data_IF_765280539721
#
_entry.id   IF_765280539721
#
_cell.length_a   1.000
_cell.length_b   1.000
_cell.length_c   1.000
_cell.angle_alpha   90.00
_cell.angle_beta   90.00
_cell.angle_gamma   90.00
#
_symmetry.space_group_name_H-M   'P 1'
#
loop_
_entity.id
_entity.type
_entity.pdbx_description
1 polymer ?
#
# COMPACT_ATOMS: atom_id res chain seq x y z
N UNK A 1 0.83 -32.84 9.60
CA UNK A 1 -0.71 -32.32 10.19
C UNK A 1 -0.58 -30.77 10.02
N UNK A 2 -1.00 -30.32 8.87
CA UNK A 2 -1.14 -29.19 7.91
C UNK A 2 -1.06 -28.13 8.66
N UNK A 3 0.12 -27.63 8.88
CA UNK A 3 0.31 -26.08 9.65
C UNK A 3 -0.22 -24.64 9.16
N UNK A 4 -0.88 -25.01 8.00
CA UNK A 4 -1.59 -23.94 7.33
C UNK A 4 -3.49 -23.48 7.65
N UNK A 5 -3.84 -25.04 9.10
CA UNK A 5 -4.94 -24.58 9.48
C UNK A 5 -5.17 -23.73 10.80
N UNK A 6 -4.04 -23.21 11.05
CA UNK A 6 -4.37 -22.79 12.76
C UNK A 6 -4.13 -21.05 12.62
N UNK A 7 -2.91 -20.44 11.49
CA UNK A 7 -2.19 -19.23 11.49
C UNK A 7 -3.51 -18.20 11.05
N UNK A 8 -4.73 -18.47 11.55
CA UNK A 8 -6.04 -17.66 11.33
C UNK A 8 -5.91 -16.57 12.21
N UNK A 9 -6.23 -14.98 10.92
CA UNK A 9 -6.55 -14.25 11.93
C UNK A 9 -5.44 -13.43 12.83
N UNK A 10 -4.80 -12.98 12.12
CA UNK A 10 -4.04 -11.50 12.69
C UNK A 10 -2.86 -10.73 11.61
N UNK A 11 -3.13 -10.42 11.00
CA UNK A 11 -2.82 -9.44 10.39
C UNK A 11 -3.46 -7.93 10.42
N UNK A 12 -3.00 -7.76 11.40
CA UNK A 12 -4.27 -6.61 11.67
C UNK A 12 -2.86 -5.35 11.88
N UNK A 13 -2.61 -4.32 11.13
CA UNK A 13 -2.34 -3.37 11.23
C UNK A 13 -1.13 -2.47 12.19
N UNK A 14 0.22 -2.44 12.03
CA UNK A 14 0.74 -1.74 12.45
C UNK A 14 0.43 -0.27 13.27
N UNK A 15 -0.18 0.01 13.72
CA UNK A 15 -0.94 1.72 14.56
C UNK A 15 -0.07 2.27 14.93
N UNK A 16 0.01 3.81 14.93
CA UNK A 16 -0.29 4.94 15.27
C UNK A 16 0.44 5.51 16.67
N UNK A 17 0.72 6.73 16.91
CA UNK A 17 0.62 7.95 16.74
C UNK A 17 0.92 9.43 17.48
N UNK A 18 1.45 10.16 16.81
CA UNK A 18 0.85 11.38 17.75
C UNK A 18 0.82 12.88 16.55
N UNK A 19 0.02 13.47 17.26
CA UNK A 19 -0.37 14.54 18.31
C UNK A 19 -1.18 15.22 18.18
N UNK A 20 -1.99 15.18 19.22
CA UNK A 20 -3.52 16.05 18.94
C UNK A 20 -2.99 17.45 19.57
N UNK A 21 -3.30 18.62 18.76
CA UNK A 21 -2.84 19.74 19.46
C UNK A 21 -4.67 20.56 18.96
N UNK A 22 -5.53 21.10 20.56
CA UNK A 22 -5.98 21.66 20.87
C UNK A 22 -5.66 23.00 20.66
N UNK A 23 -6.59 23.59 19.49
CA UNK A 23 -6.81 24.78 18.35
C UNK A 23 -7.84 25.64 19.54
N UNK A 24 -7.87 26.77 20.20
CA UNK A 24 -8.43 27.45 20.63
C UNK A 24 -9.78 28.07 19.79
N UNK A 25 -10.74 28.08 20.60
CA UNK A 25 -11.78 28.44 19.45
C UNK A 25 -11.96 29.64 18.50
N UNK A 26 -12.18 29.55 17.61
CA UNK A 26 -12.68 30.84 16.69
C UNK A 26 -14.16 31.24 16.44
N UNK A 27 -15.03 31.89 16.83
CA UNK A 27 -16.51 32.68 16.21
C UNK A 27 -17.29 32.33 15.19
N UNK A 28 -17.99 31.37 15.34
CA UNK A 28 -19.55 32.07 15.05
C UNK A 28 -19.72 31.61 13.23
N UNK A 29 -20.13 30.23 12.98
CA UNK A 29 -20.24 29.98 11.93
C UNK A 29 -21.60 30.59 11.69
N UNK A 30 -21.87 31.32 10.41
CA UNK A 30 -23.46 31.58 10.30
C UNK A 30 -23.98 30.82 9.21
N UNK A 31 -25.54 30.81 9.22
CA UNK A 31 -25.99 29.75 8.73
C UNK A 31 -25.83 29.20 7.45
N UNK A 32 -25.52 28.18 7.22
CA UNK A 32 -24.81 27.28 6.09
C UNK A 32 -26.17 27.48 5.01
N UNK A 33 -25.91 27.54 3.92
CA UNK A 33 -26.83 27.88 2.63
C UNK A 33 -27.58 26.84 2.94
N UNK A 34 -29.26 26.96 2.58
CA UNK A 34 -29.77 25.69 2.25
C UNK A 34 -29.27 25.44 0.75
N UNK A 35 -29.53 23.70 1.01
CA UNK A 35 -28.98 22.88 0.07
C UNK A 35 -29.67 23.42 -1.53
N UNK A 36 -28.91 23.30 -2.50
CA UNK A 36 -29.11 23.77 -3.72
C UNK A 36 -30.57 22.67 -4.49
N UNK A 37 -30.61 21.00 -4.01
CA UNK A 37 -31.23 20.39 -4.01
C UNK A 37 -32.16 20.10 -3.35
N UNK A 38 -33.88 20.10 -3.86
CA UNK A 38 -34.35 18.82 -2.94
C UNK A 38 -34.03 17.10 -2.36
N UNK A 39 -34.10 17.30 -1.16
CA UNK A 39 -33.84 16.18 -0.96
C UNK A 39 -34.80 15.24 -1.48
N UNK A 40 -34.45 13.71 -2.27
CA UNK A 40 -34.85 12.69 -2.63
C UNK A 40 -34.50 11.50 -2.13
N UNK A 41 -36.01 10.71 -1.84
CA UNK A 41 -35.99 8.96 -1.52
C UNK A 41 -35.70 8.17 -2.55
N UNK A 42 -34.67 7.50 -2.83
CA UNK A 42 -34.34 6.73 -3.99
C UNK A 42 -35.05 5.28 -3.67
N UNK A 43 -36.09 4.81 -4.93
CA UNK A 43 -36.98 3.95 -4.94
C UNK A 43 -36.17 2.61 -5.17
N UNK A 44 -36.77 1.30 -5.32
CA UNK A 44 -35.63 0.21 -5.56
C UNK A 44 -35.05 0.55 -7.11
N UNK A 45 -36.14 0.77 -8.12
CA UNK A 45 -36.10 1.23 -9.62
C UNK A 45 -34.78 1.70 -9.69
N UNK A 46 -34.45 3.08 -9.02
CA UNK A 46 -33.30 4.22 -9.24
C UNK A 46 -32.02 2.97 -8.84
N UNK A 47 -31.69 2.13 -8.08
CA UNK A 47 -30.74 1.39 -7.82
C UNK A 47 -30.32 0.42 -9.07
N UNK A 48 -31.32 -0.19 -9.60
CA UNK A 48 -31.24 -1.05 -11.15
C UNK A 48 -30.60 -0.33 -11.90
N UNK A 49 -31.39 1.02 -12.14
CA UNK A 49 -31.27 2.02 -13.24
C UNK A 49 -29.68 2.68 -13.58
N UNK A 50 -29.34 3.05 -12.11
CA UNK A 50 -27.73 3.25 -11.54
C UNK A 50 -26.29 2.17 -12.12
N UNK A 51 -27.34 0.80 -11.53
CA UNK A 51 -26.65 -0.71 -11.55
C UNK A 51 -26.44 -0.80 -13.47
N UNK A 52 -27.64 -0.54 -14.34
CA UNK A 52 -27.15 -0.64 -15.48
C UNK A 52 -26.42 0.46 -16.10
N UNK A 53 -26.36 1.71 -15.86
CA UNK A 53 -25.49 2.44 -16.32
C UNK A 53 -23.96 2.30 -15.80
N UNK A 54 -23.82 1.36 -15.06
CA UNK A 54 -22.84 1.27 -14.19
C UNK A 54 -21.79 0.15 -15.67
N UNK A 55 -22.87 -0.86 -15.33
CA UNK A 55 -22.70 -2.20 -16.31
C UNK A 55 -22.28 -1.59 -17.47
N UNK A 56 -23.19 -0.75 -18.40
CA UNK A 56 -22.77 -0.06 -19.57
C UNK A 56 -21.12 0.00 -19.59
N UNK A 57 -21.43 1.35 -18.67
CA UNK A 57 -19.71 1.57 -18.78
C UNK A 57 -18.62 1.24 -18.19
N UNK A 58 -18.82 -0.01 -17.54
CA UNK A 58 -17.48 -1.07 -16.86
C UNK A 58 -17.40 -2.16 -18.69
N UNK A 59 -18.38 -2.54 -19.08
CA UNK A 59 -18.66 -2.82 -20.53
C UNK A 59 -17.40 -1.80 -22.02
N UNK A 60 -18.12 -0.54 -21.53
CA UNK A 60 -16.94 0.09 -23.02
C UNK A 60 -16.05 0.25 -22.33
N UNK A 61 -15.67 0.46 -21.07
CA UNK A 61 -14.24 0.08 -20.67
C UNK A 61 -13.28 -1.02 -21.50
N UNK A 62 -14.11 -2.40 -21.12
CA UNK A 62 -12.97 -3.23 -21.37
C UNK A 62 -13.11 -3.63 -23.02
N UNK A 63 -14.01 -2.88 -23.61
CA UNK A 63 -14.34 -2.68 -25.53
C UNK A 63 -13.38 -1.79 -25.86
N UNK A 64 -12.80 -0.57 -25.20
CA UNK A 64 -12.45 0.04 -25.47
C UNK A 64 -13.54 1.03 -26.33
N UNK A 65 -14.48 1.09 -26.04
CA UNK A 65 -15.94 2.21 -26.30
C UNK A 65 -15.85 3.39 -25.89
N UNK A 66 -15.26 4.65 -25.80
CA UNK A 66 -14.84 5.93 -25.51
C UNK A 66 -16.23 6.43 -25.51
N UNK A 67 -17.09 6.28 -26.22
CA UNK A 67 -18.43 6.98 -26.98
C UNK A 67 -19.05 6.44 -25.70
N UNK A 68 -19.28 5.07 -25.93
CA UNK A 68 -20.09 4.68 -24.81
C UNK A 68 -19.60 4.63 -23.63
N UNK A 69 -18.69 4.80 -23.16
CA UNK A 69 -17.96 4.83 -21.77
C UNK A 69 -18.38 6.40 -21.30
N UNK A 70 -18.37 7.60 -22.40
CA UNK A 70 -18.58 8.93 -22.10
C UNK A 70 -20.17 9.23 -21.65
N UNK A 71 -21.16 8.66 -22.61
CA UNK A 71 -22.38 7.77 -22.50
C UNK A 71 -23.12 8.12 -21.11
N UNK A 72 -22.44 7.65 -20.28
CA UNK A 72 -23.02 7.07 -19.03
C UNK A 72 -22.86 8.74 -18.11
N UNK A 73 -21.98 9.38 -18.52
CA UNK A 73 -21.26 11.08 -17.56
C UNK A 73 -22.18 11.90 -17.71
N UNK A 74 -22.74 13.08 -17.51
CA UNK A 74 -23.44 14.43 -17.71
C UNK A 74 -22.46 15.36 -18.44
N UNK A 75 -22.93 15.30 -19.52
CA UNK A 75 -21.84 15.92 -20.43
C UNK A 75 -22.46 17.61 -20.51
N UNK A 76 -22.78 18.02 -19.60
CA UNK A 76 -23.17 19.35 -19.08
C UNK A 76 -21.94 20.12 -17.97
N UNK A 77 -20.96 18.82 -17.70
CA UNK A 77 -20.38 19.36 -16.69
C UNK A 77 -18.63 19.32 -17.33
N UNK A 78 -18.45 20.01 -18.07
CA UNK A 78 -16.64 19.96 -18.99
C UNK A 78 -15.68 19.34 -18.19
N UNK A 79 -15.66 19.72 -17.40
CA UNK A 79 -14.51 19.51 -16.18
C UNK A 79 -14.66 17.69 -15.61
N UNK A 80 -16.05 16.87 -15.36
CA UNK A 80 -16.19 15.74 -15.41
C UNK A 80 -15.80 14.94 -16.61
N UNK A 81 -16.33 15.35 -17.86
CA UNK A 81 -15.58 14.75 -18.70
C UNK A 81 -14.65 14.59 -19.01
N UNK A 82 -14.10 15.79 -19.22
CA UNK A 82 -12.29 15.90 -19.07
C UNK A 82 -11.66 14.91 -17.88
N UNK A 83 -11.56 14.76 -16.72
CA UNK A 83 -11.53 13.59 -15.96
C UNK A 83 -11.72 12.41 -16.58
N UNK A 84 -13.45 12.67 -17.09
CA UNK A 84 -13.30 10.35 -17.23
C UNK A 84 -13.02 9.92 -18.67
N UNK A 85 -12.50 11.48 -19.91
CA UNK A 85 -11.58 10.90 -21.15
C UNK A 85 -9.98 10.46 -19.81
N UNK A 86 -9.51 11.20 -19.60
CA UNK A 86 -8.83 10.78 -18.61
C UNK A 86 -8.31 8.81 -17.66
N UNK A 87 -9.63 9.28 -17.19
CA UNK A 87 -10.06 8.19 -16.17
C UNK A 87 -10.01 7.15 -17.40
N UNK A 88 -10.80 6.92 -18.58
CA UNK A 88 -10.83 6.28 -19.57
C UNK A 88 -9.60 5.75 -20.59
N UNK A 89 -9.13 6.92 -20.85
CA UNK A 89 -7.39 6.58 -21.27
C UNK A 89 -6.67 5.63 -20.53
N UNK A 90 -6.61 6.10 -19.29
CA UNK A 90 -5.55 5.47 -18.46
C UNK A 90 -5.96 3.55 -18.31
N UNK A 91 -7.38 3.33 -18.08
CA UNK A 91 -8.03 2.26 -18.31
C UNK A 91 -7.36 1.31 -19.18
N UNK A 92 -7.37 1.98 -20.77
CA UNK A 92 -6.57 1.30 -21.48
C UNK A 92 -5.41 1.05 -21.29
N UNK A 93 -4.67 1.95 -20.94
CA UNK A 93 -3.12 1.95 -20.78
C UNK A 93 -2.86 0.42 -19.86
N UNK A 94 -3.81 0.36 -18.97
CA UNK A 94 -3.50 -0.84 -17.92
C UNK A 94 -3.88 -2.26 -18.48
N UNK A 95 -3.20 -3.42 -18.16
CA UNK A 95 -3.93 -4.45 -18.39
C UNK A 95 -4.72 -5.11 -17.55
N UNK A 96 -6.39 -4.71 -18.06
CA UNK A 96 -7.69 -4.43 -17.17
C UNK A 96 -8.21 -5.94 -17.83
N UNK A 97 -7.87 -7.02 -16.78
CA UNK A 97 -9.01 -8.34 -17.04
C UNK A 97 -10.26 -8.24 -16.56
N UNK A 98 -10.73 -7.45 -15.72
CA UNK A 98 -11.94 -7.58 -15.56
C UNK A 98 -12.53 -6.72 -14.84
N UNK A 99 -13.53 -5.50 -15.06
CA UNK A 99 -14.31 -4.05 -14.23
C UNK A 99 -15.89 -4.55 -14.52
N UNK A 100 -16.14 -4.11 -13.08
CA UNK A 100 -17.09 -3.97 -12.62
C UNK A 100 -17.50 -3.52 -11.33
N UNK A 101 -19.32 -2.98 -11.27
CA UNK A 101 -19.67 -2.03 -10.01
C UNK A 101 -20.43 -3.02 -9.74
N UNK A 102 -20.08 -3.04 -7.70
CA UNK A 102 -21.64 -3.26 -6.99
C UNK A 102 -21.78 -1.97 -6.35
N UNK A 103 -23.27 -2.59 -6.58
CA UNK A 103 -24.26 -1.06 -5.76
C UNK A 103 -24.66 -1.09 -4.36
N UNK A 104 -25.40 -1.06 -3.32
CA UNK A 104 -25.89 -0.81 -2.26
C UNK A 104 -26.20 0.21 -1.78
N UNK A 105 -27.39 -0.05 -1.04
CA UNK A 105 -27.73 1.02 -0.48
C UNK A 105 -27.06 1.29 0.82
N UNK A 106 -27.83 2.64 1.03
CA UNK A 106 -26.75 3.61 1.82
C UNK A 106 -27.12 4.69 1.92
N UNK A 107 -27.44 5.57 3.70
CA UNK A 107 -27.54 6.35 3.64
C UNK A 107 -27.11 8.11 3.04
N UNK A 108 -26.21 7.61 2.41
CA UNK A 108 -25.14 8.58 1.81
C UNK A 108 -25.77 9.54 0.98
N UNK A 109 -25.34 10.97 1.81
CA UNK A 109 -26.05 12.16 0.82
C UNK A 109 -25.20 12.77 -0.31
N UNK A 110 -26.04 12.54 -1.63
CA UNK A 110 -25.08 13.04 -2.78
C UNK A 110 -24.40 14.07 -2.25
N UNK A 111 -22.88 14.72 -2.79
CA UNK A 111 -22.69 15.72 -3.11
C UNK A 111 -23.39 16.89 -3.91
N UNK A 112 -23.59 18.20 -3.92
CA UNK A 112 -23.79 19.10 -4.69
C UNK A 112 -23.15 18.83 -6.21
N UNK A 113 -23.65 19.00 -7.03
CA UNK A 113 -23.55 18.81 -8.67
C UNK A 113 -23.52 20.11 -9.19
N UNK A 114 -22.84 20.64 -10.53
CA UNK A 114 -23.68 22.17 -11.42
C UNK A 114 -24.55 21.48 -11.95
N UNK A 115 -26.02 21.37 -11.32
CA UNK A 115 -27.26 20.75 -12.03
C UNK A 115 -27.98 21.10 -11.29
N UNK A 116 -29.83 20.88 -12.34
CA UNK A 116 -30.60 21.24 -11.68
C UNK A 116 -31.25 19.81 -11.41
N UNK A 117 -31.21 19.18 -12.01
CA UNK A 117 -31.63 17.59 -11.36
C UNK A 117 -31.55 16.88 -9.99
N UNK A 118 -32.42 15.64 -10.12
CA UNK A 118 -32.12 15.06 -8.49
C UNK A 118 -31.38 14.35 -8.52
N UNK A 119 -30.47 14.25 -7.60
CA UNK A 119 -29.19 13.91 -7.09
C UNK A 119 -29.86 12.32 -6.26
N UNK A 120 -28.88 11.43 -6.56
CA UNK A 120 -28.75 10.30 -5.57
C UNK A 120 -27.28 9.85 -5.88
N UNK A 121 -27.08 9.07 -4.66
CA UNK A 121 -25.66 8.55 -4.25
C UNK A 121 -25.75 7.12 -3.46
N UNK A 122 -26.13 6.04 -4.31
CA UNK A 122 -25.75 4.87 -3.68
C UNK A 122 -24.17 4.48 -3.26
N UNK A 123 -24.23 3.72 -2.28
CA UNK A 123 -22.72 3.23 -2.07
C UNK A 123 -22.30 2.17 -3.60
N UNK A 124 -21.37 3.02 -4.12
CA UNK A 124 -20.67 2.08 -4.98
C UNK A 124 -19.52 1.71 -4.66
N UNK A 125 -18.76 0.23 -5.65
CA UNK A 125 -18.02 -0.11 -5.10
C UNK A 125 -17.19 -0.78 -5.89
N UNK A 126 -16.22 -0.29 -7.22
CA UNK A 126 -15.44 -0.40 -8.43
C UNK A 126 -15.16 -2.21 -7.89
N UNK A 127 -14.91 -2.62 -8.58
CA UNK A 127 -14.32 -4.27 -8.53
C UNK A 127 -13.85 -4.09 -9.68
N UNK A 128 -12.20 -4.05 -9.88
CA UNK A 128 -11.32 -4.38 -10.55
C UNK A 128 -10.43 -5.32 -10.68
N UNK A 129 -9.92 -6.10 -11.50
CA UNK A 129 -8.50 -7.08 -11.43
C UNK A 129 -7.67 -6.47 -13.03
N UNK A 130 -6.34 -6.50 -12.50
CA UNK A 130 -5.37 -5.93 -13.27
C UNK A 130 -4.48 -7.83 -13.64
N UNK A 131 -4.58 -7.81 -14.91
CA UNK A 131 -3.63 -9.14 -15.05
C UNK A 131 -2.02 -9.07 -14.91
N UNK A 132 -1.58 -9.61 -14.64
CA UNK A 132 -0.04 -9.70 -14.33
C UNK A 132 0.14 -9.19 -12.71
N UNK A 133 -0.94 -8.32 -12.07
CA UNK A 133 -1.03 -7.71 -11.08
C UNK A 133 -1.81 -8.31 -10.05
N UNK A 134 -3.04 -8.99 -10.45
CA UNK A 134 -4.06 -10.03 -9.27
C UNK A 134 -4.56 -10.95 -9.99
N UNK A 135 -4.15 -11.73 -8.89
CA UNK A 135 -5.05 -13.43 -8.84
C UNK A 135 -6.31 -13.01 -8.92
N UNK A 136 -7.17 -12.34 -8.46
CA UNK A 136 -8.47 -12.30 -8.25
C UNK A 136 -8.92 -10.66 -8.02
N UNK A 137 -10.17 -10.31 -8.40
CA UNK A 137 -10.87 -9.24 -8.69
C UNK A 137 -10.56 -8.28 -7.12
N UNK A 138 -10.49 -7.27 -6.65
CA UNK A 138 -9.90 -6.18 -6.04
C UNK A 138 -11.47 -4.98 -5.50
N UNK A 139 -11.67 -5.32 -4.52
CA UNK A 139 -12.84 -4.31 -4.29
C UNK A 139 -11.98 -2.32 -4.45
N UNK A 140 -12.98 -1.46 -4.50
CA UNK A 140 -12.53 0.32 -4.30
C UNK A 140 -13.45 0.87 -4.57
N UNK A 141 -14.05 1.13 -2.99
CA UNK A 141 -15.01 1.65 -2.59
C UNK A 141 -14.52 3.54 -3.37
N UNK A 142 -15.75 3.80 -4.14
CA UNK A 142 -15.98 5.04 -4.72
C UNK A 142 -17.14 5.85 -4.17
N UNK A 143 -17.14 7.41 -4.54
CA UNK A 143 -18.07 8.39 -4.22
C UNK A 143 -18.41 8.90 -5.27
N UNK A 144 -19.45 8.41 -5.90
CA UNK A 144 -20.28 8.83 -6.94
C UNK A 144 -21.58 9.28 -6.66
N UNK A 145 -21.62 10.84 -7.53
CA UNK A 145 -23.17 11.35 -7.66
C UNK A 145 -23.49 10.91 -9.08
N UNK A 146 -25.09 10.53 -8.61
CA UNK A 146 -25.76 10.01 -9.94
C UNK A 146 -26.89 11.42 -9.85
N UNK A 147 -26.97 12.13 -11.50
CA UNK A 147 -28.24 12.84 -11.65
C UNK A 147 -29.04 12.57 -12.14
N UNK A 148 -30.28 12.68 -12.08
CA UNK A 148 -31.16 12.15 -13.47
C UNK A 148 -31.68 13.48 -15.04
N UNK A 149 -31.50 12.79 -15.49
CA UNK A 149 -32.07 13.80 -16.39
C UNK A 149 -33.37 13.09 -17.22
N UNK A 150 -33.41 13.71 -18.53
CA UNK A 150 -35.00 13.29 -18.99
C UNK A 150 -34.61 12.02 -20.07
N UNK A 151 -33.17 11.29 -20.11
CA UNK A 151 -33.01 10.19 -20.80
C UNK A 151 -32.26 9.12 -19.79
N UNK A 152 -32.70 9.34 -18.29
CA UNK A 152 -32.05 8.69 -17.25
C UNK A 152 -31.21 8.91 -16.22
N UNK A 153 -30.48 8.15 -15.58
CA UNK A 153 -29.35 8.55 -14.16
C UNK A 153 -27.94 8.45 -14.93
N UNK A 154 -26.82 9.50 -14.85
CA UNK A 154 -25.87 9.28 -15.52
C UNK A 154 -25.06 10.39 -14.30
N UNK A 155 -23.74 9.72 -14.62
CA UNK A 155 -22.69 10.22 -13.28
C UNK A 155 -22.62 11.56 -13.23
N UNK A 156 -22.95 12.08 -12.42
CA UNK A 156 -22.60 13.98 -12.22
C UNK A 156 -21.71 13.85 -11.15
N UNK A 157 -20.60 13.14 -10.70
CA UNK A 157 -19.26 13.17 -9.70
C UNK A 157 -19.02 11.81 -9.83
N UNK A 158 -17.43 11.89 -9.58
CA UNK A 158 -16.60 10.66 -9.41
C UNK A 158 -15.69 11.20 -8.72
N UNK A 159 -15.28 10.28 -7.44
CA UNK A 159 -14.11 10.52 -6.57
C UNK A 159 -13.89 9.24 -6.06
N UNK A 160 -12.16 8.94 -5.32
CA UNK A 160 -12.25 8.12 -4.73
C UNK A 160 -12.81 8.33 -3.01
N UNK A 161 -13.46 7.33 -2.63
CA UNK A 161 -13.94 7.32 -1.19
C UNK A 161 -12.74 7.89 -0.46
N UNK A 162 -13.49 8.77 0.96
CA UNK A 162 -12.30 8.45 2.16
C UNK A 162 -11.81 7.13 2.68
N UNK A 163 -12.86 6.31 2.57
CA UNK A 163 -12.13 5.06 3.32
C UNK A 163 -11.32 4.16 1.99
N UNK A 164 -11.67 4.54 0.72
CA UNK A 164 -10.31 4.15 -0.46
C UNK A 164 -9.01 3.70 0.44
N UNK A 165 -8.34 2.15 0.25
CA UNK A 165 -7.31 2.21 1.20
C UNK A 165 -6.08 1.51 -0.08
N UNK A 166 -6.95 1.42 -0.94
CA UNK A 166 -5.63 0.43 -2.16
C UNK A 166 -5.99 1.81 -3.51
N UNK A 167 -4.55 1.43 -4.58
CA UNK A 167 -4.13 2.39 -5.12
C UNK A 167 -5.36 2.27 -6.32
N UNK A 168 -5.79 3.15 -6.84
CA UNK A 168 -6.42 3.47 -8.19
C UNK A 168 -5.58 4.31 -9.15
N UNK A 169 -4.75 3.64 -9.44
CA UNK A 169 -3.93 4.56 -10.48
C UNK A 169 -3.93 5.14 -11.83
N UNK A 170 -5.31 4.25 -12.26
CA UNK A 170 -6.39 5.07 -13.09
C UNK A 170 -7.07 6.28 -12.89
N UNK A 171 -7.12 6.70 -11.54
CA UNK A 171 -8.12 7.59 -11.35
C UNK A 171 -6.82 9.08 -10.58
N UNK A 172 -6.96 9.86 -11.29
CA UNK A 172 -6.03 10.87 -11.45
C UNK A 172 -5.34 11.11 -13.10
N UNK A 173 -3.84 11.81 -13.30
CA UNK A 173 -3.63 12.29 -15.03
C UNK A 173 -3.21 11.10 -15.03
N UNK A 174 -3.18 11.48 -16.32
CA UNK A 174 -2.64 10.50 -17.68
C UNK A 174 -1.54 9.59 -17.46
N UNK A 175 -1.34 8.47 -17.49
CA UNK A 175 -0.38 7.44 -16.70
C UNK A 175 -0.15 6.61 -17.83
N UNK A 176 1.16 5.47 -17.76
CA UNK A 176 1.68 4.66 -18.94
C UNK A 176 1.63 3.50 -18.19
N UNK A 177 1.80 2.37 -18.63
CA UNK A 177 1.92 1.31 -17.67
C UNK A 177 2.89 0.39 -18.61
N UNK A 178 3.46 -0.63 -17.79
CA UNK A 178 4.26 -1.57 -18.54
C UNK A 178 3.96 -2.87 -17.76
N UNK A 179 4.20 -4.06 -18.62
CA UNK A 179 3.55 -5.29 -17.56
C UNK A 179 4.46 -6.65 -17.75
N UNK A 180 4.93 -6.93 -16.54
CA UNK A 180 5.95 -8.35 -17.02
C UNK A 180 5.20 -9.57 -16.64
N UNK A 181 6.02 -10.36 -16.62
CA UNK A 181 5.23 -11.84 -15.50
C UNK A 181 4.85 -11.84 -13.98
N UNK A 182 3.62 -11.46 -13.84
CA UNK A 182 3.33 -11.26 -12.25
C UNK A 182 3.90 -9.95 -11.96
N UNK A 183 4.21 -8.93 -12.35
CA UNK A 183 4.20 -7.58 -12.69
C UNK A 183 3.60 -6.41 -13.35
N UNK A 184 3.15 -5.32 -12.71
CA UNK A 184 2.54 -4.61 -13.79
C UNK A 184 3.29 -3.12 -13.16
N UNK A 185 3.35 -2.23 -13.94
CA UNK A 185 4.64 -1.16 -13.47
C UNK A 185 3.56 0.22 -13.77
N UNK A 186 3.39 1.17 -13.29
CA UNK A 186 2.28 2.07 -13.80
C UNK A 186 3.34 3.48 -13.07
N UNK A 187 3.27 4.98 -13.96
CA UNK A 187 4.05 5.97 -13.91
C UNK A 187 3.13 6.84 -14.59
N UNK A 188 3.53 8.25 -14.21
CA UNK A 188 2.56 9.24 -14.55
C UNK A 188 3.37 9.34 -16.54
N UNK A 189 2.54 9.82 -17.73
CA UNK A 189 2.66 9.70 -18.71
C UNK A 189 4.21 10.93 -19.16
N UNK A 190 3.68 11.84 -18.36
CA UNK A 190 4.73 12.68 -18.69
C UNK A 190 6.06 13.10 -17.37
N UNK A 191 5.73 12.15 -17.04
CA UNK A 191 6.92 11.88 -15.28
C UNK A 191 8.62 11.34 -15.82
N UNK A 192 9.54 11.76 -14.65
CA UNK A 192 10.25 11.63 -14.83
C UNK A 192 10.91 10.09 -15.36
N UNK A 193 9.64 8.43 -14.98
CA UNK A 193 10.34 7.61 -15.55
C UNK A 193 10.02 6.96 -16.28
N UNK A 194 10.19 6.17 -17.50
CA UNK A 194 9.86 5.60 -17.95
C UNK A 194 8.72 4.27 -17.75
N UNK A 195 8.02 4.33 -17.88
CA UNK A 195 7.27 2.69 -17.51
C UNK A 195 7.77 1.62 -17.73
N UNK A 196 8.78 1.23 -19.18
CA UNK A 196 9.32 -0.11 -19.09
C UNK A 196 10.38 -0.05 -18.72
N UNK A 197 11.47 1.38 -18.23
CA UNK A 197 12.96 1.51 -18.21
C UNK A 197 12.32 0.70 -16.30
N UNK A 198 11.24 1.27 -15.44
CA UNK A 198 10.91 1.07 -14.19
C UNK A 198 10.60 -0.29 -13.86
N UNK A 199 10.43 -0.82 -15.02
CA UNK A 199 9.57 -2.47 -15.14
C UNK A 199 10.69 -3.64 -15.12
N UNK A 200 12.11 -3.31 -15.81
CA UNK A 200 13.54 -3.74 -16.03
C UNK A 200 14.12 -3.67 -15.05
N UNK A 201 13.91 -2.52 -14.31
CA UNK A 201 14.57 -2.36 -12.80
C UNK A 201 14.15 -3.30 -12.02
N UNK A 202 12.65 -2.91 -11.57
CA UNK A 202 11.41 -3.42 -10.36
C UNK A 202 12.03 -5.37 -10.82
N UNK A 203 12.48 -5.42 -12.20
CA UNK A 203 12.46 -7.08 -12.61
C UNK A 203 13.83 -7.46 -12.00
N UNK A 204 14.92 -6.56 -12.12
CA UNK A 204 16.22 -6.98 -12.07
C UNK A 204 16.25 -6.98 -10.22
N UNK A 205 15.95 -5.95 -9.49
CA UNK A 205 15.59 -6.08 -8.28
C UNK A 205 14.94 -6.85 -7.77
N UNK A 206 14.18 -7.17 -7.91
CA UNK A 206 12.81 -8.42 -7.64
C UNK A 206 13.82 -10.16 -7.91
N UNK A 207 14.86 -9.93 -8.73
CA UNK A 207 15.44 -11.36 -9.07
C UNK A 207 16.46 -11.59 -7.81
N UNK A 208 17.30 -10.50 -7.68
CA UNK A 208 18.30 -9.93 -6.66
C UNK A 208 17.87 -10.66 -5.20
N UNK A 209 16.95 -9.66 -4.66
CA UNK A 209 15.69 -10.00 -3.20
C UNK A 209 15.59 -11.23 -3.59
N UNK A 210 15.16 -11.98 -4.33
CA UNK A 210 14.52 -13.45 -4.02
C UNK A 210 15.55 -14.54 -4.34
N UNK A 211 16.85 -14.31 -5.43
CA UNK A 211 17.72 -15.07 -4.95
C UNK A 211 18.44 -15.04 -3.76
N UNK A 212 18.67 -13.40 -2.41
CA UNK A 212 18.82 -13.80 -1.54
C UNK A 212 18.39 -14.44 -0.54
N UNK A 213 17.04 -14.78 -0.81
CA UNK A 213 16.26 -15.26 -0.25
C UNK A 213 15.65 -16.96 -0.38
N UNK A 214 16.31 -17.47 -1.52
CA UNK A 214 16.02 -18.55 -2.40
C UNK A 214 16.63 -19.57 -1.38
N UNK A 215 17.86 -19.39 -0.77
CA UNK A 215 18.28 -20.60 0.18
C UNK A 215 17.52 -21.49 1.33
N UNK A 216 16.63 -20.58 1.80
CA UNK A 216 15.85 -20.44 2.81
C UNK A 216 14.22 -21.08 2.66
N UNK A 217 13.87 -20.37 1.32
CA UNK A 217 12.32 -20.75 0.63
C UNK A 217 12.00 -21.98 1.07
N UNK A 218 10.98 -22.69 1.33
CA UNK A 218 10.16 -23.66 1.32
C UNK A 218 8.98 -24.19 0.16
N UNK A 219 9.43 -24.61 -0.94
CA UNK A 219 7.51 -25.34 -1.23
C UNK A 219 7.36 -24.36 -2.31
N UNK A 220 6.22 -24.23 -1.54
CA UNK A 220 5.08 -23.08 -2.25
C UNK A 220 5.17 -21.53 -2.02
N UNK A 221 6.20 -21.28 -1.49
CA UNK A 221 7.08 -19.66 -1.10
C UNK A 221 7.54 -19.40 -2.03
N UNK A 222 8.04 -20.33 -3.20
CA UNK A 222 8.20 -19.78 -4.75
C UNK A 222 7.13 -19.38 -5.55
N UNK A 223 5.88 -19.71 -5.11
CA UNK A 223 4.53 -19.16 -6.47
C UNK A 223 5.31 -17.70 -6.45
N UNK A 224 5.03 -17.15 -7.57
CA UNK A 224 5.03 -15.87 -8.42
C UNK A 224 4.12 -15.06 -7.54
N UNK A 225 4.68 -13.62 -6.53
CA UNK A 225 3.56 -12.79 -6.11
C UNK A 225 3.01 -11.94 -7.21
N UNK A 226 1.79 -11.94 -7.43
CA UNK A 226 1.30 -10.97 -8.32
C UNK A 226 1.63 -9.42 -8.04
N UNK A 227 1.90 -8.36 -8.75
CA UNK A 227 2.50 -6.94 -7.72
C UNK A 227 2.21 -5.91 -8.89
N UNK A 228 1.27 -4.68 -7.96
CA UNK A 228 1.45 -3.84 -8.87
C UNK A 228 2.44 -2.99 -8.18
N UNK A 229 3.05 -1.90 -8.83
CA UNK A 229 4.23 -1.08 -8.70
C UNK A 229 3.05 0.37 -9.47
N UNK A 230 3.14 1.03 -8.08
CA UNK A 230 2.41 2.18 -8.76
C UNK A 230 3.16 3.23 -8.34
N UNK A 231 3.99 4.11 -9.17
CA UNK A 231 4.63 4.92 -9.29
C UNK A 231 3.91 6.43 -9.99
N UNK A 232 3.01 6.69 -9.45
CA UNK A 232 2.09 7.67 -9.93
C UNK A 232 1.69 8.66 -8.68
N UNK A 233 1.27 10.23 -8.75
CA UNK A 233 0.65 10.96 -7.87
C UNK A 233 -0.89 10.81 -8.18
N UNK A 234 -1.09 9.54 -8.48
CA UNK A 234 -2.71 8.99 -8.54
C UNK A 234 -3.13 8.36 -7.40
N UNK A 235 -4.51 8.22 -7.12
CA UNK A 235 -5.13 8.02 -5.89
C UNK A 235 -4.20 8.56 -4.69
N UNK A 236 -5.01 8.27 -3.19
CA UNK A 236 -4.49 8.80 -2.20
C UNK A 236 -3.43 7.39 -1.48
N UNK A 237 -2.02 7.61 -0.94
CA UNK A 237 -1.56 6.63 0.01
C UNK A 237 -2.69 5.99 0.68
N UNK A 238 -2.04 4.52 1.40
CA UNK A 238 -2.99 4.38 2.30
C UNK A 238 -2.39 4.92 3.44
N UNK A 239 -3.33 5.59 4.11
CA UNK A 239 -2.93 6.38 5.45
C UNK A 239 -2.43 7.76 5.34
N UNK A 240 -2.18 8.59 6.64
CA UNK A 240 -0.92 9.77 6.90
C UNK A 240 0.50 9.40 6.84
N UNK A 241 0.83 8.14 5.93
CA UNK A 241 2.24 7.47 5.53
C UNK A 241 3.09 8.82 5.01
N UNK A 242 2.68 9.45 3.94
CA UNK A 242 3.13 10.60 2.90
C UNK A 242 3.49 12.17 3.57
N UNK A 243 2.83 11.92 4.02
CA UNK A 243 2.07 14.09 5.17
C UNK A 243 3.93 14.03 5.97
N UNK A 244 4.61 14.81 5.17
CA UNK A 244 5.59 15.86 5.65
C UNK A 244 6.91 15.68 4.40
N UNK A 245 8.13 15.81 5.13
CA UNK A 245 9.52 16.36 4.52
C UNK A 245 10.14 14.56 4.82
N UNK A 246 9.40 14.23 6.33
CA UNK A 246 10.12 12.84 6.40
C UNK A 246 9.06 11.74 6.52
N UNK A 247 8.04 12.03 5.57
CA UNK A 247 7.13 10.63 5.02
C UNK A 247 8.03 9.47 4.47
N UNK A 248 7.63 8.43 3.90
CA UNK A 248 8.18 6.93 3.97
C UNK A 248 8.15 7.42 2.32
N UNK A 249 9.25 7.03 1.96
CA UNK A 249 9.46 7.12 0.32
C UNK A 249 8.60 6.41 -0.65
N UNK A 250 8.26 5.15 -0.15
CA UNK A 250 7.14 4.50 -1.12
C UNK A 250 6.49 3.61 0.43
N UNK A 251 4.83 2.89 0.45
CA UNK A 251 4.34 1.68 1.14
C UNK A 251 4.31 0.62 0.45
N UNK A 252 4.72 -1.08 1.01
CA UNK A 252 4.18 -1.94 0.27
C UNK A 252 2.76 -2.65 1.68
N UNK A 253 1.94 -2.62 0.47
CA UNK A 253 0.58 -3.06 1.40
C UNK A 253 0.34 -4.29 0.78
N UNK A 254 -0.44 -5.31 1.50
CA UNK A 254 -1.46 -6.25 0.43
C UNK A 254 -3.01 -5.95 0.38
N UNK A 255 -3.38 -6.52 -0.91
CA UNK A 255 -4.46 -6.48 -1.49
C UNK A 255 -5.76 -7.11 -1.29
N UNK A 256 -6.33 -7.03 -0.28
CA UNK A 256 -7.89 -8.24 -0.16
C UNK A 256 -8.30 -8.61 -1.84
N UNK A 257 -8.62 -10.07 -1.90
CA UNK A 257 -9.41 -10.79 -3.09
C UNK A 257 -10.97 -10.78 -2.59
N UNK A 258 -12.00 -10.24 -3.36
CA UNK A 258 -13.09 -9.99 -3.73
C UNK A 258 -13.93 -11.69 -3.25
N UNK A 259 -14.46 -11.63 -2.56
CA UNK A 259 -15.12 -13.22 -1.74
C UNK A 259 -14.04 -14.46 -1.39
N UNK A 260 -13.43 -14.04 -1.13
CA UNK A 260 -11.83 -15.00 -0.57
C UNK A 260 -12.01 -14.73 1.01
N UNK A 261 -12.31 -15.65 2.13
CA UNK A 261 -11.67 -15.77 3.52
C UNK A 261 -10.36 -14.78 3.80
N UNK A 262 -10.83 -13.73 4.31
CA UNK A 262 -8.95 -13.15 4.68
C UNK A 262 -8.80 -14.08 6.32
N UNK A 263 -8.02 -15.45 5.44
CA UNK A 263 -7.54 -15.87 6.63
C UNK A 263 -6.23 -16.35 6.18
N UNK A 264 -5.40 -16.29 5.01
CA UNK A 264 -3.80 -16.23 4.61
C UNK A 264 -3.75 -15.61 3.89
N UNK A 265 -2.25 -14.97 3.79
CA UNK A 265 -1.45 -14.52 1.92
C UNK A 265 -1.75 -14.64 1.50
N UNK A 266 -2.11 -16.16 0.71
CA UNK A 266 -2.68 -16.72 0.32
C UNK A 266 -4.54 -16.68 -0.50
N UNK A 267 -4.82 -15.64 0.12
CA UNK A 267 -6.28 -14.90 -0.05
C UNK A 267 -5.82 -13.66 -0.01
N UNK A 268 -4.73 -12.85 -0.09
CA UNK A 268 -5.06 -11.75 -1.21
C UNK A 268 -5.07 -11.50 -2.64
N UNK A 269 -5.50 -10.60 -3.27
CA UNK A 269 -5.35 -10.51 -4.70
C UNK A 269 -3.91 -10.31 -5.64
N UNK A 270 -2.94 -10.10 -4.26
CA UNK A 270 -1.90 -9.56 -4.72
C UNK A 270 -0.91 -8.27 -3.63
N UNK A 271 0.60 -7.91 -3.90
CA UNK A 271 0.65 -6.71 -3.52
C UNK A 271 1.04 -5.65 -4.01
N UNK A 272 1.36 -4.43 -3.10
CA UNK A 272 1.10 -3.24 -4.07
C UNK A 272 2.06 -2.29 -3.47
N UNK A 273 3.29 -1.89 -4.05
CA UNK A 273 4.45 -0.98 -3.66
C UNK A 273 3.65 0.55 -4.53
N UNK A 274 3.53 1.44 -3.26
CA UNK A 274 2.99 2.65 -3.73
C UNK A 274 4.47 3.45 -3.35
N UNK A 275 4.57 4.24 -4.16
CA UNK A 275 6.07 5.53 -4.53
C UNK A 275 5.33 6.82 -3.80
N UNK A 276 6.53 7.12 -2.60
CA UNK A 276 5.92 8.54 -2.65
C UNK A 276 6.55 9.11 -3.60
N UNK A 277 5.38 10.13 -4.29
CA UNK A 277 6.11 10.97 -5.40
C UNK A 277 6.37 12.45 -5.21
N UNK A 278 6.41 12.75 -3.98
CA UNK A 278 6.91 13.94 -3.14
C UNK A 278 8.43 13.54 -2.38
N UNK A 279 8.47 12.34 -2.40
CA UNK A 279 9.81 12.09 -1.62
C UNK A 279 11.29 12.46 -2.73
N UNK A 280 12.19 12.77 -2.34
CA UNK A 280 13.19 13.29 -2.91
C UNK A 280 14.20 11.33 -3.09
N UNK A 281 13.48 10.56 -2.46
CA UNK A 281 14.69 9.28 -3.00
C UNK A 281 13.60 8.08 -3.10
N UNK A 282 12.59 8.67 -4.16
CA UNK A 282 11.58 7.98 -4.82
C UNK A 282 11.70 6.50 -4.93
N UNK A 283 11.01 5.49 -5.14
CA UNK A 283 11.37 4.31 -5.95
C UNK A 283 11.40 4.35 -7.10
N UNK A 284 11.06 5.01 -8.01
CA UNK A 284 10.97 5.35 -9.19
C UNK A 284 12.36 5.85 -9.63
N UNK A 285 12.80 6.27 -8.82
CA UNK A 285 14.63 6.82 -9.29
C UNK A 285 15.69 6.10 -8.14
N UNK A 286 15.24 5.89 -7.05
CA UNK A 286 16.28 4.76 -6.08
C UNK A 286 16.47 3.89 -6.35
N UNK A 287 17.50 2.71 -6.58
CA UNK A 287 17.52 1.72 -6.20
C UNK A 287 17.64 0.65 -5.19
N UNK A 288 18.04 1.66 -4.08
CA UNK A 288 18.18 1.09 -2.93
C UNK A 288 16.04 0.99 -1.66
N UNK A 289 16.05 2.23 -2.08
CA UNK A 289 14.47 2.17 -1.94
C UNK A 289 13.44 1.05 -3.01
N UNK A 290 13.53 0.81 -3.98
CA UNK A 290 13.19 -0.18 -4.77
C UNK A 290 13.31 -1.30 -4.38
N UNK A 291 14.51 -2.13 -3.59
CA UNK A 291 14.74 -3.32 -3.22
C UNK A 291 14.61 -3.33 -1.60
N UNK A 292 14.38 -1.93 -0.89
CA UNK A 292 13.86 -2.23 0.68
C UNK A 292 12.53 -2.77 0.29
N UNK A 293 11.64 -1.68 -0.57
CA UNK A 293 10.21 -2.36 -0.66
C UNK A 293 9.82 -4.14 -1.60
N UNK A 294 10.31 -4.05 -2.00
CA UNK A 294 10.37 -6.00 -2.82
C UNK A 294 11.20 -6.54 -1.23
N UNK A 295 11.36 -6.20 -0.94
CA UNK A 295 12.24 -7.14 0.67
C UNK A 295 10.81 -7.18 1.84
N UNK A 296 9.43 -6.24 1.83
CA UNK A 296 8.37 -6.45 2.20
C UNK A 296 7.65 -7.31 1.50
N UNK A 297 7.81 -7.57 0.22
CA UNK A 297 6.89 -8.47 -1.12
C UNK A 297 7.03 -9.57 -0.61
N UNK A 298 8.83 -10.14 -0.54
CA UNK A 298 9.19 -11.42 -0.58
C UNK A 298 9.78 -11.77 0.65
N UNK A 299 9.53 -11.12 1.88
CA UNK A 299 10.12 -11.23 2.93
C UNK A 299 8.94 -11.98 3.97
N UNK A 300 9.08 -12.04 5.31
CA UNK A 300 8.95 -12.91 6.46
C UNK A 300 7.93 -11.44 6.59
N UNK A 301 6.51 -12.15 7.08
CA UNK A 301 5.29 -10.58 7.03
C UNK A 301 5.19 -10.70 8.91
N UNK A 302 5.53 -11.66 9.57
CA UNK A 302 5.10 -12.20 10.62
C UNK A 302 6.15 -11.92 12.03
N UNK A 303 7.26 -10.91 11.75
CA UNK A 303 8.55 -10.47 12.66
C UNK A 303 7.66 -8.88 13.26
N UNK A 304 8.71 -8.78 14.35
CA UNK A 304 8.62 -7.36 14.65
C UNK A 304 9.06 -6.37 13.59
N UNK A 305 8.69 -5.41 13.77
CA UNK A 305 8.83 -3.52 13.26
C UNK A 305 10.51 -4.15 12.93
N UNK A 306 10.95 -4.20 13.71
CA UNK A 306 12.67 -3.66 13.85
C UNK A 306 13.47 -4.57 13.08
N UNK A 307 12.74 -6.11 12.80
CA UNK A 307 13.28 -7.33 11.92
C UNK A 307 12.72 -7.21 10.44
N UNK A 308 11.53 -7.02 9.93
CA UNK A 308 10.92 -6.53 9.16
C UNK A 308 11.34 -5.32 8.51
N UNK A 309 11.72 -4.35 8.98
CA UNK A 309 12.80 -3.11 8.80
C UNK A 309 13.88 -3.34 8.52
N UNK A 310 14.41 -3.77 9.08
CA UNK A 310 15.99 -4.18 9.56
C UNK A 310 16.92 -4.97 8.25
N UNK A 311 15.69 -6.16 8.14
CA UNK A 311 15.70 -7.06 7.03
C UNK A 311 16.31 -6.11 5.36
N UNK A 312 14.85 -5.54 5.10
CA UNK A 312 14.00 -4.32 4.42
C UNK A 312 15.54 -3.80 3.86
N UNK A 313 16.33 -3.10 4.88
CA UNK A 313 17.80 -2.61 4.79
C UNK A 313 18.83 -3.56 4.66
N UNK A 314 19.08 -4.28 4.93
CA UNK A 314 20.12 -5.40 4.87
C UNK A 314 19.81 -5.58 3.25
N UNK A 315 18.69 -6.00 2.67
CA UNK A 315 18.79 -6.40 1.52
C UNK A 315 18.66 -5.38 0.46
N UNK A 316 18.66 -3.95 0.84
CA UNK A 316 18.90 -2.60 -0.09
C UNK A 316 20.25 -2.43 -0.63
N UNK A 317 21.15 -3.55 -0.11
CA UNK A 317 22.35 -3.35 -0.45
C UNK A 317 22.71 -2.06 0.45
N UNK A 318 22.64 -1.58 1.61
CA UNK A 318 23.33 -0.31 2.06
C UNK A 318 24.59 -1.65 3.10
N UNK A 319 25.77 -1.06 2.25
CA UNK A 319 26.87 -1.41 2.43
C UNK A 319 27.57 -0.44 4.09
N UNK A 320 27.15 -0.18 4.40
CA UNK A 320 27.28 1.03 5.49
C UNK A 320 26.66 0.69 7.05
N UNK A 321 27.12 0.70 8.42
CA UNK A 321 26.43 0.09 9.18
C UNK A 321 25.52 1.14 9.84
N UNK A 322 25.37 1.95 8.78
CA UNK A 322 24.44 3.49 9.00
C UNK A 322 24.03 4.34 7.81
N UNK A 323 22.71 3.49 7.27
CA UNK A 323 21.91 3.95 6.12
C UNK A 323 21.72 5.66 5.93
N UNK A 324 22.77 6.37 6.09
CA UNK A 324 22.11 7.96 6.63
C UNK A 324 23.68 8.40 6.74
N UNK A 325 23.71 9.99 6.75
CA UNK A 325 24.76 10.74 6.64
C UNK A 325 25.05 10.40 7.89
N UNK A 326 27.07 10.14 8.22
CA UNK A 326 27.90 10.16 9.58
C UNK A 326 27.48 11.03 10.52
N UNK A 327 26.58 12.28 10.66
CA UNK A 327 26.08 13.07 11.55
C UNK A 327 24.99 12.61 12.05
N UNK A 328 24.00 11.62 12.05
CA UNK A 328 23.41 10.41 12.91
C UNK A 328 24.24 9.65 13.79
N UNK A 329 25.59 9.54 13.98
CA UNK A 329 26.46 8.21 14.61
C UNK A 329 26.24 9.22 16.65
N UNK A 330 26.89 10.33 16.35
CA UNK A 330 26.40 10.34 17.47
C UNK A 330 25.31 10.11 18.37
N UNK A 331 24.25 10.85 17.51
CA UNK A 331 22.53 10.73 18.22
C UNK A 331 22.35 9.04 18.21
N UNK A 332 23.22 8.45 17.38
CA UNK A 332 22.65 6.74 17.72
C UNK A 332 23.71 6.27 19.07
N UNK A 333 24.87 6.91 19.06
CA UNK A 333 25.45 6.42 19.99
C UNK A 333 25.01 6.89 21.60
N UNK A 334 24.41 7.76 21.60
CA UNK A 334 23.47 8.66 23.16
C UNK A 334 22.21 8.02 23.39
N UNK A 335 21.71 7.40 21.82
CA UNK A 335 19.98 6.74 22.11
C UNK A 335 20.39 5.57 23.25
N UNK A 336 19.11 5.36 24.07
CA UNK A 336 18.72 4.11 24.62
C UNK A 336 19.37 3.17 24.04
N UNK A 337 20.18 2.24 24.74
CA UNK A 337 20.82 0.59 24.40
C UNK A 337 19.71 -0.48 24.36
N UNK A 338 18.61 -0.27 23.20
CA UNK A 338 17.66 -1.15 23.47
C UNK A 338 17.08 -2.02 21.42
N UNK A 339 16.78 -2.25 21.23
CA UNK A 339 15.61 -2.53 20.15
C UNK A 339 14.65 -1.90 20.03
N UNK A 340 14.03 -1.32 18.68
CA UNK A 340 12.99 -0.27 18.42
C UNK A 340 11.56 -1.31 18.85
N UNK A 341 10.71 -0.70 19.56
CA UNK A 341 9.25 -1.15 20.49
C UNK A 341 8.86 -1.03 19.14
N UNK A 342 7.58 -2.04 19.04
CA UNK A 342 6.71 -1.33 17.69
C UNK A 342 5.79 -0.79 18.01
N UNK A 343 5.43 -0.11 19.46
CA UNK A 343 4.45 1.12 19.53
C UNK A 343 5.04 2.62 19.88
N UNK A 344 5.87 2.66 19.49
CA UNK A 344 7.24 4.05 19.83
C UNK A 344 7.74 4.19 18.56
N UNK A 345 7.52 3.45 17.50
CA UNK A 345 8.39 2.98 16.20
C UNK A 345 7.80 3.93 15.64
N UNK A 346 8.72 4.93 14.56
CA UNK A 346 8.99 6.52 13.95
C UNK A 346 8.70 7.57 14.70
N UNK A 347 9.07 7.28 15.53
CA UNK A 347 9.19 8.73 17.03
C UNK A 347 10.57 9.20 16.43
N UNK A 348 11.71 8.64 16.36
CA UNK A 348 13.03 8.77 15.89
C UNK A 348 13.11 7.45 14.50
N UNK A 349 12.59 8.16 13.36
CA UNK A 349 12.72 7.20 12.36
C UNK A 349 13.83 6.85 11.68
N UNK A 350 14.62 7.44 11.63
CA UNK A 350 16.00 7.59 11.09
C UNK A 350 16.95 5.92 12.12
N UNK A 351 17.07 6.93 13.36
CA UNK A 351 17.12 6.09 14.33
C UNK A 351 16.84 4.92 14.11
N UNK A 352 15.72 4.94 13.95
CA UNK A 352 14.96 3.27 14.44
C UNK A 352 15.31 2.10 13.35
N UNK A 353 15.46 2.71 12.11
CA UNK A 353 15.73 1.84 10.85
C UNK A 353 17.71 1.64 11.10
N UNK A 354 18.00 2.83 11.37
CA UNK A 354 20.06 2.01 11.65
C UNK A 354 20.14 1.10 13.04
N UNK A 355 19.15 1.17 13.93
CA UNK A 355 19.48 0.04 15.17
C UNK A 355 18.62 -0.82 15.01
N UNK A 356 17.89 -0.85 13.72
CA UNK A 356 17.39 -2.15 13.10
C UNK A 356 17.99 -2.99 12.14
N UNK A 357 18.52 -2.22 11.09
CA UNK A 357 19.68 -2.46 9.87
C UNK A 357 20.72 -3.32 10.97
N UNK A 358 21.81 -2.92 11.70
CA UNK A 358 22.57 -3.05 12.55
C UNK A 358 22.32 -4.09 13.18
N UNK A 359 21.11 -4.03 13.64
CA UNK A 359 21.15 -5.75 14.77
C UNK A 359 21.03 -7.05 13.59
N UNK A 360 19.76 -6.71 12.67
CA UNK A 360 19.65 -7.50 11.94
C UNK A 360 20.93 -8.16 11.13
N UNK A 361 21.96 -7.07 10.42
CA UNK A 361 22.72 -7.56 9.83
C UNK A 361 24.33 -7.85 10.90
N UNK A 362 24.28 -7.61 12.09
CA UNK A 362 24.98 -8.36 13.12
C UNK A 362 24.45 -10.04 13.35
N UNK A 363 23.13 -10.23 13.33
CA UNK A 363 22.51 -11.61 13.09
C UNK A 363 23.33 -12.46 12.06
N UNK A 364 22.91 -11.90 10.85
CA UNK A 364 23.39 -12.43 9.08
C UNK A 364 24.97 -12.52 9.12
N UNK A 365 25.70 -11.34 9.46
CA UNK A 365 27.05 -11.66 8.75
C UNK A 365 28.25 -12.23 9.71
N UNK A 366 27.66 -11.85 11.40
CA UNK A 366 28.32 -12.08 12.54
C UNK A 366 27.98 -13.36 13.16
N UNK A 367 26.59 -13.95 13.39
CA UNK A 367 26.03 -14.85 13.87
C UNK A 367 24.99 -15.86 13.12
N UNK A 368 25.69 -16.47 12.07
CA UNK A 368 25.27 -17.43 11.41
C UNK A 368 24.22 -17.10 9.81
N UNK A 369 24.54 -16.68 9.56
CA UNK A 369 23.94 -15.73 8.01
C UNK A 369 22.60 -15.72 7.79
N UNK A 370 22.01 -15.37 6.29
CA UNK A 370 20.41 -15.31 6.42
C UNK A 370 19.85 -16.73 6.43
N UNK A 371 20.41 -17.55 6.57
CA UNK A 371 19.56 -18.85 6.78
C UNK A 371 19.05 -19.10 7.99
N UNK A 372 19.61 -18.65 9.04
CA UNK A 372 19.73 -18.81 10.38
C UNK A 372 18.36 -17.87 10.61
N UNK A 373 19.01 -17.11 10.30
CA UNK A 373 17.76 -15.58 10.55
C UNK A 373 16.42 -15.83 9.99
N UNK A 374 16.50 -16.30 9.03
CA UNK A 374 15.02 -16.76 8.64
C UNK A 374 14.42 -18.34 9.27
N UNK A 375 15.09 -18.85 9.74
CA UNK A 375 14.98 -19.91 10.82
C UNK A 375 14.26 -19.05 12.27
N UNK A 376 14.89 -17.86 12.34
CA UNK A 376 14.84 -17.08 13.41
C UNK A 376 13.28 -16.64 13.34
N UNK A 377 12.90 -15.61 12.07
CA UNK A 377 12.12 -15.15 11.44
C UNK A 377 10.72 -16.45 11.72
N UNK A 378 10.82 -17.29 11.28
CA UNK A 378 10.09 -18.66 11.22
C UNK A 378 9.82 -18.84 13.26
N UNK A 379 11.13 -18.94 13.77
CA UNK A 379 10.42 -19.44 15.04
C UNK A 379 10.23 -18.28 15.99
N UNK A 380 9.94 -17.02 15.51
CA UNK A 380 8.83 -15.45 16.28
C UNK A 380 8.31 -16.38 16.13
N UNK A 381 7.14 -16.31 15.02
CA UNK A 381 5.85 -16.80 14.87
C UNK A 381 5.51 -18.09 15.74
N UNK A 382 6.33 -18.94 15.88
CA UNK A 382 5.66 -20.28 16.71
C UNK A 382 5.86 -19.97 18.09
N UNK A 383 6.53 -18.69 18.85
CA UNK A 383 6.95 -18.35 20.23
C UNK A 383 6.50 -17.03 20.59
N UNK A 384 5.38 -16.38 19.54
CA UNK A 384 4.56 -15.60 19.83
C UNK A 384 3.72 -15.93 20.89
N UNK A 385 3.65 -14.79 22.22
CA UNK A 385 2.59 -15.46 22.79
C UNK A 385 1.24 -15.44 22.17
N UNK A 386 0.67 -16.61 22.46
CA UNK A 386 -0.90 -16.52 22.00
C UNK A 386 -1.81 -15.17 22.79
N UNK A 387 -2.06 -14.22 21.33
CA UNK A 387 -3.36 -13.21 21.91
C UNK A 387 -2.38 -11.61 22.08
N UNK A 388 -0.90 -11.88 22.03
CA UNK A 388 -0.31 -10.59 21.72
C UNK A 388 -0.38 -9.82 20.37
N UNK A 389 -0.38 -8.60 20.62
CA UNK A 389 -0.74 -7.78 19.67
C UNK A 389 0.90 -6.88 19.66
N UNK A 390 1.20 -6.51 20.45
CA UNK A 390 2.95 -6.70 20.37
C UNK A 390 4.16 -7.49 20.25
N UNK A 391 4.47 -7.99 19.12
CA UNK A 391 5.60 -8.65 18.75
C UNK A 391 6.62 -8.48 18.92
N UNK A 392 7.51 -7.73 19.83
CA UNK A 392 8.70 -7.26 20.18
C UNK A 392 8.55 -8.18 21.75
N UNK A 393 7.23 -8.44 22.27
CA UNK A 393 7.08 -9.41 23.52
C UNK A 393 7.67 -11.34 23.06
N UNK A 394 7.97 -11.85 21.70
CA UNK A 394 8.63 -12.84 21.16
C UNK A 394 10.15 -12.79 21.04
N UNK A 395 11.09 -11.46 21.61
CA UNK A 395 12.18 -11.64 20.82
C UNK A 395 12.89 -12.68 21.53
N UNK A 396 13.12 -11.82 22.87
CA UNK A 396 14.15 -13.09 23.54
C UNK A 396 13.86 -13.91 23.55
N UNK A 397 12.62 -15.25 23.49
CA UNK A 397 12.39 -16.53 23.08
C UNK A 397 12.60 -17.09 21.78
N UNK A 398 12.07 -16.22 20.87
CA UNK A 398 12.82 -16.27 19.32
C UNK A 398 14.65 -16.41 19.11
N UNK A 399 14.86 -15.56 19.60
CA UNK A 399 16.63 -15.36 19.77
C UNK A 399 16.93 -16.77 20.82
N UNK A 400 16.79 -16.91 22.11
CA UNK A 400 17.12 -18.22 22.33
C UNK A 400 17.32 -19.75 22.04
N UNK A 401 15.57 -19.53 20.99
CA UNK A 401 15.85 -20.47 20.23
C UNK A 401 16.28 -20.65 19.14
N UNK A 402 16.56 -19.74 18.26
CA UNK A 402 17.20 -20.37 17.35
C UNK A 402 18.86 -19.70 17.13
N UNK A 403 19.03 -18.56 18.13
CA UNK A 403 20.48 -18.36 18.38
C UNK A 403 21.02 -18.47 19.57
N UNK A 404 20.31 -18.99 20.63
CA UNK A 404 20.79 -19.18 21.92
C UNK A 404 21.46 -18.44 22.67
N UNK A 405 21.05 -17.25 22.36
CA UNK A 405 21.65 -15.90 22.49
C UNK A 405 20.48 -15.48 23.36
N UNK A 406 20.93 -14.21 24.29
CA UNK A 406 19.93 -13.46 24.70
C UNK A 406 19.44 -11.68 23.80
N UNK A 407 18.95 -10.98 24.62
CA UNK A 407 18.11 -10.48 23.72
C UNK A 407 19.21 -8.86 24.29
N UNK A 408 19.58 -8.68 25.17
CA UNK A 408 21.26 -8.02 25.63
C UNK A 408 22.29 -8.44 24.55
N UNK A 409 22.63 -9.95 24.52
CA UNK A 409 23.67 -10.14 23.77
C UNK A 409 23.55 -9.31 22.12
N UNK A 410 22.10 -9.37 21.66
CA UNK A 410 22.11 -8.95 20.22
C UNK A 410 22.45 -7.11 20.75
N UNK A 411 21.42 -6.97 21.80
CA UNK A 411 22.03 -5.30 21.94
C UNK A 411 23.30 -4.88 22.00
N UNK A 412 24.11 -5.49 22.94
CA UNK A 412 25.56 -5.40 23.18
C UNK A 412 26.35 -5.84 21.80
N UNK A 413 25.90 -6.59 20.60
CA UNK A 413 26.18 -6.83 19.04
C UNK A 413 26.10 -5.37 18.63
N UNK A 414 24.64 -5.27 18.66
CA UNK A 414 24.29 -4.18 17.64
C UNK A 414 25.47 -2.70 17.65
N UNK A 415 25.14 -2.31 19.45
CA UNK A 415 26.12 -1.38 19.70
C UNK A 415 27.65 -1.13 19.55
N UNK A 416 28.29 -2.06 19.41
CA UNK A 416 29.28 -2.60 18.79
C UNK A 416 29.88 -2.17 17.27
N UNK A 417 28.87 -2.71 16.48
CA UNK A 417 29.04 -2.14 15.17
C UNK A 417 28.90 -0.96 15.12
N UNK A 418 28.49 0.22 15.75
CA UNK A 418 28.39 0.96 15.61
C UNK A 418 29.36 1.88 16.07
N UNK A 419 30.22 1.42 17.00
CA UNK A 419 31.23 1.75 17.96
C UNK A 419 32.71 1.50 16.80
N UNK A 420 32.07 0.58 16.15
CA UNK A 420 33.31 0.11 15.32
C UNK A 420 33.69 1.34 14.15
N UNK A 421 32.57 1.87 13.87
CA UNK A 421 32.25 3.06 12.54
C UNK A 421 33.66 3.85 12.91
N UNK A 422 34.68 4.12 11.42
CA UNK A 422 35.66 5.10 11.50
C UNK A 422 35.17 6.22 12.12
N UNK A 423 35.70 6.83 12.94
CA UNK A 423 35.86 8.03 13.31
C UNK A 423 36.31 9.09 12.50
N UNK A 424 35.52 9.98 11.69
CA UNK A 424 35.93 10.90 10.53
C UNK A 424 37.26 11.93 11.15
#
# INVERSE_FOLDING_TARGET
MDLRARAAALALVALLAAGCAELPGGAGAGPSPAPSHPPYEPVPADYEAVEKVLAQRATAALQGDEEAFLATVDPRDRKLVDQQQTIFGNLQELPMKSLAYEVKDTEQTPDEVRNDGVLFAPQVTEVAQLEEAHRAPVSHPTDMTFVRHDGGWVIGRDRAAPQERYSRPWFGGPVVAAAGRSVVVVTERDGPTDAAELLDRVSTARAEVEKALEPVWRGDDQEEVPLLVDATYNGKPPGDTFEGEDGAAAVTFWVDAVGLPKTSIATFAGAVIKDNPVAANRLATDERTLRHELSHVYGPALVPTWVNEGLAEYLSGCEANICGEDEERDQLLAHERALPGDEEWGEDGSIDYAISHAAVSWLIDENGGMKRFLEFCNDFFLHLPSGTENFHDGTGKALEASYGITEKQLVDGTWSWFEQLPSD
#
